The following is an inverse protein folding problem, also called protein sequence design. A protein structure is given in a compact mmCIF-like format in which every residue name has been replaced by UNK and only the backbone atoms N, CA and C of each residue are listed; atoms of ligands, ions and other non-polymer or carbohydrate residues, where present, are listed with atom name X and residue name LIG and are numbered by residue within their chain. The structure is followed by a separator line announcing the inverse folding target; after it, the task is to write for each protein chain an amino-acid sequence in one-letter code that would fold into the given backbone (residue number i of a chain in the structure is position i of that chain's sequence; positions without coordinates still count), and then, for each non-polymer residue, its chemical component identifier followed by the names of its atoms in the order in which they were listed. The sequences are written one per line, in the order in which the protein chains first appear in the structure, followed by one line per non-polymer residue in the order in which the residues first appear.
data_IF_363788792525
#
_entry.id   IF_363788792525
#
_cell.length_a   1.000
_cell.length_b   1.000
_cell.length_c   1.000
_cell.angle_alpha   90.00
_cell.angle_beta   90.00
_cell.angle_gamma   90.00
#
_symmetry.space_group_name_H-M   'P 1'
#
loop_
_entity.id
_entity.type
_entity.pdbx_description
1 polymer ?
#
# COMPACT_ATOMS: atom_id res chain seq x y z
N UNK A 1 -0.48 -6.75 -18.22
CA UNK A 1 -0.31 -5.87 -17.66
C UNK A 1 0.27 -4.84 -18.06
N UNK A 2 -0.31 -3.56 -18.54
CA UNK A 2 0.71 -2.67 -18.44
C UNK A 2 2.41 -2.88 -17.78
N UNK A 3 3.70 -2.80 -17.97
CA UNK A 3 4.77 -3.08 -17.73
C UNK A 3 5.19 -1.95 -16.03
N UNK A 4 5.22 -1.62 -15.15
CA UNK A 4 5.50 -0.96 -14.16
C UNK A 4 6.39 0.13 -14.08
N UNK A 5 7.44 -0.68 -15.02
CA UNK A 5 8.82 -0.08 -15.38
C UNK A 5 8.65 0.66 -16.46
N UNK A 6 7.60 0.66 -17.66
CA UNK A 6 7.25 2.28 -18.42
C UNK A 6 7.38 3.25 -17.83
N UNK A 7 6.25 3.13 -16.65
CA UNK A 7 5.34 4.40 -15.73
C UNK A 7 6.92 4.69 -14.78
N UNK A 8 7.58 3.82 -13.98
CA UNK A 8 8.35 4.46 -13.52
C UNK A 8 10.21 5.14 -14.39
N UNK A 9 9.69 4.84 -15.44
CA UNK A 9 10.71 5.86 -16.79
C UNK A 9 10.27 7.19 -17.08
N UNK A 10 8.85 7.35 -16.87
CA UNK A 10 8.24 8.55 -16.87
C UNK A 10 8.02 9.42 -15.72
N UNK A 11 8.07 8.73 -14.62
CA UNK A 11 8.47 9.75 -13.69
C UNK A 11 10.11 10.04 -13.50
N UNK A 12 10.88 9.09 -13.45
CA UNK A 12 12.27 9.12 -13.31
C UNK A 12 12.76 10.54 -13.77
N UNK A 13 11.97 10.63 -15.33
CA UNK A 13 12.01 11.76 -16.29
C UNK A 13 11.63 12.53 -15.99
N UNK A 14 10.84 12.54 -15.57
CA UNK A 14 10.09 14.43 -14.86
C UNK A 14 10.64 14.94 -13.66
N UNK A 15 10.75 13.93 -12.77
CA UNK A 15 12.11 14.17 -11.62
C UNK A 15 13.14 14.78 -12.23
N UNK A 16 14.02 14.31 -13.00
CA UNK A 16 15.19 14.96 -13.82
C UNK A 16 14.79 16.23 -13.96
N UNK A 17 13.92 16.96 -14.65
CA UNK A 17 13.25 17.50 -15.31
C UNK A 17 13.14 18.50 -14.27
N UNK A 18 12.34 18.33 -13.62
CA UNK A 18 12.31 19.42 -12.12
C UNK A 18 13.42 19.54 -11.15
N UNK A 19 14.15 19.05 -11.56
CA UNK A 19 15.81 18.87 -10.89
C UNK A 19 15.38 18.09 -9.45
N UNK A 20 14.60 16.98 -8.57
CA UNK A 20 14.31 16.73 -7.72
C UNK A 20 14.78 15.04 -7.77
N UNK A 21 15.07 14.52 -6.46
CA UNK A 21 15.45 13.14 -6.43
C UNK A 21 14.05 12.44 -5.83
N UNK A 22 13.13 13.12 -5.13
CA UNK A 22 12.02 12.44 -4.23
C UNK A 22 10.87 12.56 -5.31
N UNK A 23 10.20 11.52 -4.91
CA UNK A 23 8.71 12.06 -6.02
C UNK A 23 7.62 12.97 -5.20
N UNK A 24 7.77 13.19 -3.76
CA UNK A 24 6.99 13.98 -3.08
C UNK A 24 7.66 15.13 -2.86
N UNK A 25 8.77 14.96 -3.96
CA UNK A 25 9.18 17.00 -4.67
C UNK A 25 8.78 17.42 -5.04
N UNK A 26 7.92 16.41 -6.04
CA UNK A 26 6.83 17.27 -7.30
C UNK A 26 6.07 18.11 -6.45
N UNK A 27 5.87 19.23 -7.41
CA UNK A 27 4.82 20.09 -7.46
C UNK A 27 3.99 19.41 -7.85
N UNK A 28 2.62 20.25 -7.82
CA UNK A 28 1.15 20.15 -8.29
C UNK A 28 1.12 20.38 -9.53
N UNK A 29 1.62 21.00 -10.51
CA UNK A 29 1.83 21.72 -11.92
C UNK A 29 2.96 20.48 -12.07
N UNK A 30 3.97 19.98 -11.35
CA UNK A 30 4.44 18.87 -12.38
C UNK A 30 3.79 17.13 -12.22
N UNK A 31 2.84 17.15 -11.25
CA UNK A 31 1.83 15.60 -10.83
C UNK A 31 0.75 15.86 -12.33
N UNK A 32 0.16 17.62 -12.46
CA UNK A 32 -0.61 17.47 -13.46
C UNK A 32 -0.11 17.08 -15.05
N UNK A 33 0.81 17.68 -15.07
CA UNK A 33 1.68 17.20 -16.52
C UNK A 33 1.94 15.58 -16.41
N UNK A 34 2.63 14.89 -15.34
CA UNK A 34 2.95 13.54 -15.21
C UNK A 34 1.68 12.70 -15.59
N UNK A 35 0.47 13.29 -15.29
CA UNK A 35 -0.94 12.48 -15.11
C UNK A 35 -1.40 12.54 -16.91
N UNK A 36 -0.89 13.19 -17.72
CA UNK A 36 -1.66 13.32 -19.18
C UNK A 36 -0.28 12.46 -19.47
N UNK A 37 0.60 12.44 -19.64
CA UNK A 37 1.98 11.71 -19.66
C UNK A 37 1.43 10.15 -19.70
N UNK A 38 1.02 9.78 -18.18
CA UNK A 38 0.78 8.80 -18.08
C UNK A 38 -0.57 8.22 -18.97
N UNK A 39 -1.15 9.00 -18.40
CA UNK A 39 -2.81 8.63 -19.73
C UNK A 39 -2.03 8.38 -21.51
N UNK A 40 -1.39 9.21 -21.57
CA UNK A 40 -0.72 9.34 -22.95
C UNK A 40 -0.35 7.99 -23.27
N UNK A 41 0.47 7.38 -22.21
CA UNK A 41 1.12 6.28 -22.44
C UNK A 41 0.17 4.92 -22.15
N UNK A 42 -1.14 4.80 -20.89
CA UNK A 42 -2.01 4.09 -21.36
C UNK A 42 -2.75 3.78 -22.72
N UNK A 43 -2.58 5.25 -23.04
CA UNK A 43 -3.62 5.13 -24.79
C UNK A 43 -2.70 4.03 -25.93
N UNK A 44 -1.88 4.57 -25.96
CA UNK A 44 -0.64 4.05 -26.50
C UNK A 44 -0.20 2.42 -26.80
N UNK A 45 -0.37 1.81 -25.27
CA UNK A 45 -0.25 0.88 -25.19
C UNK A 45 -1.51 -0.41 -25.03
N UNK A 46 -2.69 0.69 -24.50
CA UNK A 46 -3.94 -0.21 -24.04
C UNK A 46 -4.90 -0.18 -25.06
N UNK A 47 -4.81 0.66 -26.37
CA UNK A 47 -5.54 0.67 -27.29
C UNK A 47 -7.03 1.84 -27.33
N UNK A 48 -6.61 2.27 -26.19
CA UNK A 48 -8.42 2.91 -25.35
C UNK A 48 -7.67 3.94 -24.52
N UNK A 49 -8.86 4.82 -24.20
CA UNK A 49 -8.80 5.99 -23.32
C UNK A 49 -8.63 5.57 -21.89
N UNK A 50 -8.13 5.87 -20.75
CA UNK A 50 -7.99 5.70 -19.07
C UNK A 50 -9.78 5.75 -18.92
N UNK A 51 -10.08 4.59 -18.96
CA UNK A 51 -11.51 4.56 -18.14
C UNK A 51 -11.70 5.85 -16.78
N UNK A 52 -12.82 6.93 -17.54
CA UNK A 52 -12.56 8.17 -16.09
C UNK A 52 -14.12 7.61 -15.93
N UNK A 53 -14.96 6.49 -15.48
CA UNK A 53 -16.22 6.48 -14.63
C UNK A 53 -15.56 5.35 -13.75
N UNK A 54 -15.78 5.89 -12.38
CA UNK A 54 -15.49 4.94 -11.44
C UNK A 54 -16.16 4.11 -11.05
N UNK A 55 -17.21 3.84 -11.30
CA UNK A 55 -18.42 2.09 -11.56
C UNK A 55 -17.56 1.41 -12.22
N UNK A 56 -16.86 1.84 -13.63
CA UNK A 56 -16.02 1.04 -14.60
C UNK A 56 -14.71 0.59 -14.12
N UNK A 57 -14.26 1.37 -13.71
CA UNK A 57 -12.81 0.99 -12.75
C UNK A 57 -12.97 0.37 -12.00
N UNK A 58 -13.72 0.24 -10.67
CA UNK A 58 -14.39 -0.41 -9.69
C UNK A 58 -14.53 -2.00 -10.77
N UNK A 59 -15.48 -1.97 -12.01
CA UNK A 59 -15.87 -3.37 -11.88
C UNK A 59 -14.80 -4.16 -12.93
N UNK A 60 -13.69 -3.11 -13.48
CA UNK A 60 -12.52 -3.70 -14.22
C UNK A 60 -11.43 -4.20 -13.22
N UNK A 61 -11.48 -3.44 -12.27
CA UNK A 61 -10.85 -4.01 -11.29
C UNK A 61 -11.08 -5.59 -10.13
N UNK A 62 -12.48 -5.29 -10.38
CA UNK A 62 -12.85 -6.87 -9.47
C UNK A 62 -12.73 -7.80 -10.51
N UNK A 63 -13.18 -7.88 -11.89
CA UNK A 63 -12.77 -8.20 -12.84
C UNK A 63 -11.08 -9.10 -13.14
N UNK A 64 -10.35 -7.87 -12.96
CA UNK A 64 -8.81 -8.20 -12.98
C UNK A 64 -8.31 -9.38 -11.59
N UNK A 65 -8.51 -8.72 -10.74
CA UNK A 65 -8.56 -10.12 -9.16
C UNK A 65 -9.09 -11.41 -9.73
N UNK A 66 -10.42 -11.31 -10.05
CA UNK A 66 -10.76 -12.51 -10.36
C UNK A 66 -10.46 -13.42 -11.77
N UNK A 67 -9.37 -12.32 -12.80
CA UNK A 67 -8.64 -13.45 -13.62
C UNK A 67 -7.56 -13.63 -12.95
N UNK A 68 -6.92 -12.53 -12.06
CA UNK A 68 -5.39 -13.30 -11.60
C UNK A 68 -5.47 -14.29 -10.37
N UNK A 69 -6.60 -14.53 -10.34
CA UNK A 69 -6.51 -16.09 -9.58
C UNK A 69 -6.05 -17.21 -10.60
N UNK A 70 -6.48 -17.26 -11.86
CA UNK A 70 -6.12 -18.28 -12.64
C UNK A 70 -4.53 -18.15 -13.78
N UNK A 71 -4.09 -16.83 -13.23
CA UNK A 71 -2.72 -16.44 -13.93
C UNK A 71 -1.63 -17.84 -13.59
N UNK A 72 -0.60 -17.75 -14.51
CA UNK A 72 0.10 -18.97 -14.00
C UNK A 72 1.10 -19.00 -13.22
N UNK A 73 1.53 -17.80 -12.33
CA UNK A 73 2.31 -17.67 -11.33
C UNK A 73 1.17 -18.28 -10.01
N UNK A 74 -0.07 -17.72 -10.12
CA UNK A 74 -0.86 -17.96 -8.68
C UNK A 74 -1.38 -19.49 -8.90
N UNK A 75 -1.18 -20.38 -10.01
CA UNK A 75 -1.51 -21.86 -10.81
C UNK A 75 -0.36 -22.56 -9.69
N UNK A 76 0.98 -21.84 -10.30
CA UNK A 76 2.16 -22.82 -9.47
C UNK A 76 1.90 -22.23 -7.90
N UNK A 77 1.78 -21.44 -7.43
CA UNK A 77 1.96 -20.90 -5.94
C UNK A 77 1.35 -22.25 -5.50
N UNK A 78 -0.58 -22.59 -5.75
CA UNK A 78 -1.34 -23.41 -5.26
C UNK A 78 -0.79 -24.51 -5.15
N UNK A 79 -0.33 -25.14 -6.27
CA UNK A 79 0.20 -26.06 -6.55
C UNK A 79 1.28 -26.65 -5.27
N UNK A 80 2.45 -25.43 -5.34
CA UNK A 80 3.35 -25.97 -4.22
C UNK A 80 2.77 -25.76 -2.61
N UNK A 81 1.99 -24.95 -2.53
CA UNK A 81 1.24 -24.59 -1.30
C UNK A 81 -0.23 -25.70 -1.04
N UNK A 82 -0.39 -26.18 -1.64
CA UNK A 82 -1.34 -27.13 -1.74
C UNK A 82 -2.56 -26.40 -1.79
N UNK A 83 -2.92 -25.27 -2.40
CA UNK A 83 -4.20 -24.65 -2.12
C UNK A 83 -5.23 -25.30 -3.38
N UNK A 84 -6.24 -25.82 -3.19
CA UNK A 84 -7.52 -26.15 -4.27
C UNK A 84 -7.60 -25.33 -4.93
N UNK A 85 -8.10 -25.67 -6.41
CA UNK A 85 -8.36 -24.66 -7.29
C UNK A 85 -9.55 -24.06 -7.42
N UNK A 86 -10.48 -25.21 -7.09
CA UNK A 86 -11.80 -24.50 -6.82
C UNK A 86 -12.15 -23.44 -5.74
N UNK A 87 -11.76 -22.65 -5.15
CA UNK A 87 -12.22 -21.97 -3.71
C UNK A 87 -12.30 -20.39 -4.42
N UNK A 88 -11.40 -19.96 -5.48
CA UNK A 88 -11.28 -18.98 -5.81
C UNK A 88 -10.37 -18.03 -4.82
N UNK A 89 -10.74 -16.64 -5.35
CA UNK A 89 -10.79 -15.37 -4.72
C UNK A 89 -11.65 -14.17 -4.42
N UNK A 90 -11.72 -13.91 -3.11
CA UNK A 90 -12.60 -12.65 -3.04
C UNK A 90 -11.89 -11.78 -3.92
N UNK A 91 -12.78 -10.31 -3.14
CA UNK A 91 -12.42 -9.08 -3.39
C UNK A 91 -13.21 -8.08 -2.23
N UNK A 92 -12.24 -7.58 -2.04
CA UNK A 92 -12.22 -6.74 -0.72
C UNK A 92 -12.71 -5.09 -1.54
N UNK A 93 -13.37 -4.62 -1.28
CA UNK A 93 -13.75 -2.93 -1.90
C UNK A 93 -13.83 -2.22 -0.28
N UNK A 94 -12.97 -1.25 -0.05
CA UNK A 94 -12.84 -0.56 1.68
C UNK A 94 -12.81 0.95 0.74
N UNK A 95 -12.92 2.13 2.04
CA UNK A 95 -12.71 3.12 1.57
C UNK A 95 -11.67 3.50 2.55
N UNK A 96 -11.09 4.22 1.52
CA UNK A 96 -9.71 4.89 1.13
C UNK A 96 -9.72 6.02 2.32
N UNK A 97 -8.54 5.43 3.25
CA UNK A 97 -7.92 6.36 4.08
C UNK A 97 -6.41 6.90 3.95
N UNK A 98 -6.14 7.83 4.04
CA UNK A 98 -4.54 8.78 3.31
C UNK A 98 -3.92 8.42 4.25
N UNK A 99 -2.94 8.10 4.63
CA UNK A 99 -1.05 8.34 5.05
C UNK A 99 -0.70 9.25 4.38
N UNK A 100 -0.82 9.58 3.49
CA UNK A 100 0.06 10.62 2.60
C UNK A 100 -0.39 12.18 2.48
N UNK A 101 -0.96 12.83 3.71
CA UNK A 101 -1.74 14.37 3.46
C UNK A 101 -0.74 15.59 3.69
N UNK A 102 0.34 14.84 4.23
CA UNK A 102 1.74 15.47 4.89
C UNK A 102 1.81 15.07 6.46
N UNK A 103 2.43 15.71 6.72
CA UNK A 103 3.47 15.17 8.65
C UNK A 103 2.27 14.83 9.42
N UNK A 104 1.19 14.89 9.60
CA UNK A 104 0.23 14.56 10.52
C UNK A 104 -0.50 13.01 9.89
N UNK A 105 -0.05 12.65 9.22
CA UNK A 105 -0.71 10.99 8.31
C UNK A 105 0.53 10.03 8.25
N UNK A 106 0.45 8.81 8.20
CA UNK A 106 1.38 8.05 7.88
C UNK A 106 0.90 6.71 7.52
N UNK A 107 1.50 5.55 7.23
CA UNK A 107 1.12 4.07 7.06
C UNK A 107 2.16 3.36 7.79
N UNK A 108 1.54 2.33 8.54
CA UNK A 108 2.65 1.06 8.39
C UNK A 108 2.02 -0.72 9.03
N UNK A 109 3.19 -1.58 8.68
CA UNK A 109 3.03 -2.92 9.37
C UNK A 109 3.53 -3.38 11.03
N UNK A 110 2.65 -3.75 11.36
CA UNK A 110 2.82 -4.51 13.01
C UNK A 110 2.35 -5.17 13.45
N UNK A 111 3.55 -6.34 14.01
CA UNK A 111 3.34 -7.34 14.67
C UNK A 111 2.97 -7.43 15.81
N UNK A 112 2.10 -8.17 16.20
CA UNK A 112 1.99 -8.09 18.13
C UNK A 112 3.15 -8.57 19.00
N UNK A 113 4.00 -9.61 17.92
CA UNK A 113 4.98 -10.03 18.78
C UNK A 113 6.29 -9.93 18.15
N UNK A 114 7.53 -9.95 18.45
CA UNK A 114 8.65 -10.16 17.66
C UNK A 114 8.73 -11.18 16.74
N UNK A 115 8.36 -11.30 15.94
CA UNK A 115 8.38 -12.52 14.61
C UNK A 115 9.54 -13.01 14.90
N UNK A 116 11.18 -12.91 15.65
CA UNK A 116 12.09 -13.39 15.50
C UNK A 116 12.40 -13.67 16.64
N UNK A 117 12.10 -12.95 17.98
CA UNK A 117 12.19 -13.66 19.28
C UNK A 117 11.19 -14.45 20.07
N UNK A 118 10.27 -13.75 19.66
CA UNK A 118 8.86 -14.61 20.36
C UNK A 118 7.96 -12.92 21.39
N UNK A 119 9.15 -12.23 21.98
CA UNK A 119 9.02 -10.92 23.02
C UNK A 119 7.48 -10.56 22.66
N UNK A 120 6.79 -10.53 23.69
CA UNK A 120 5.64 -9.76 23.36
C UNK A 120 5.49 -8.22 23.66
N UNK A 121 6.10 -8.07 22.75
CA UNK A 121 6.09 -6.56 22.29
C UNK A 121 5.85 -6.20 20.80
N UNK A 122 5.11 -5.40 20.37
CA UNK A 122 4.79 -4.58 19.30
C UNK A 122 5.69 -4.22 18.21
N UNK A 123 5.94 -5.20 17.03
CA UNK A 123 7.36 -4.84 16.06
C UNK A 123 6.87 -4.60 14.96
N UNK A 124 7.31 -3.41 14.45
CA UNK A 124 7.36 -3.56 12.43
C UNK A 124 7.74 -2.45 12.22
N UNK A 125 7.20 -1.77 10.93
CA UNK A 125 7.65 -0.18 10.01
C UNK A 125 6.54 0.42 9.80
N UNK A 126 7.10 1.67 9.92
CA UNK A 126 6.33 2.82 10.09
C UNK A 126 7.04 3.58 8.93
N UNK A 127 6.01 4.55 8.05
CA UNK A 127 6.47 5.69 7.13
C UNK A 127 5.61 6.95 7.46
N UNK A 128 6.46 7.84 7.71
CA UNK A 128 5.63 9.29 7.45
C UNK A 128 5.30 9.58 5.83
N UNK A 129 4.03 10.30 6.04
CA UNK A 129 3.64 11.10 4.72
C UNK A 129 3.56 9.75 3.54
N UNK A 130 3.15 9.10 3.85
CA UNK A 130 3.43 7.81 2.85
C UNK A 130 2.20 7.05 2.97
N UNK A 131 1.86 5.92 1.29
CA UNK A 131 1.07 5.11 1.81
C UNK A 131 1.84 3.66 1.41
N UNK A 132 0.90 2.87 1.73
CA UNK A 132 0.96 1.49 1.69
C UNK A 132 2.27 0.91 0.94
N UNK A 133 2.35 1.46 -0.16
CA UNK A 133 2.96 1.04 -1.40
C UNK A 133 4.34 1.20 -1.39
N UNK A 134 4.50 2.41 -0.58
CA UNK A 134 6.16 2.93 -0.16
C UNK A 134 6.81 2.43 0.97
N UNK A 135 5.95 1.40 1.29
CA UNK A 135 6.24 0.61 2.70
C UNK A 135 6.77 -0.61 1.90
N UNK A 136 6.16 -1.03 0.98
CA UNK A 136 6.49 -2.35 0.48
C UNK A 136 7.69 -2.27 -0.99
N UNK A 137 7.23 -0.98 -1.89
CA UNK A 137 8.30 -0.39 -2.51
C UNK A 137 9.81 -0.60 -2.26
N UNK A 138 10.54 0.17 -0.92
CA UNK A 138 11.16 0.55 -0.54
C UNK A 138 12.28 1.60 -0.81
N UNK A 139 11.79 2.54 -1.72
CA UNK A 139 12.23 3.48 -1.88
C UNK A 139 12.05 4.45 -0.71
N UNK A 140 11.59 4.14 0.30
CA UNK A 140 11.87 5.08 1.34
C UNK A 140 12.17 4.18 2.15
N UNK A 141 13.41 4.49 3.60
CA UNK A 141 13.69 3.77 4.49
C UNK A 141 12.51 3.97 5.12
N UNK A 142 11.82 2.85 5.96
CA UNK A 142 11.50 2.98 6.84
C UNK A 142 11.77 2.96 8.30
N UNK A 143 10.73 3.82 9.26
CA UNK A 143 11.42 3.82 10.80
C UNK A 143 10.88 2.90 11.43
N UNK A 144 11.57 2.01 12.65
CA UNK A 144 10.82 1.09 13.27
C UNK A 144 9.83 1.90 13.97
N UNK A 145 8.69 0.72 13.84
CA UNK A 145 7.18 0.75 14.72
C UNK A 145 7.00 1.58 16.09
N UNK A 146 8.17 1.86 17.05
CA UNK A 146 8.23 2.30 17.92
C UNK A 146 8.36 3.76 17.67
N UNK A 147 9.02 4.18 16.82
CA UNK A 147 8.96 5.82 16.78
C UNK A 147 7.79 6.22 15.98
N UNK A 148 6.41 6.13 16.29
CA UNK A 148 5.34 6.04 16.11
C UNK A 148 4.85 6.86 17.19
N UNK A 149 5.71 6.40 18.18
CA UNK A 149 5.37 7.33 19.70
C UNK A 149 5.85 8.35 19.74
N UNK A 150 6.73 8.92 18.74
CA UNK A 150 7.82 10.15 18.28
C UNK A 150 6.58 11.32 17.95
N UNK A 151 5.86 10.90 16.79
CA UNK A 151 5.35 11.57 16.18
C UNK A 151 3.65 11.65 16.79
N UNK A 152 3.09 10.39 16.85
CA UNK A 152 1.78 10.29 17.27
C UNK A 152 1.67 9.47 18.67
N UNK A 153 1.86 10.16 19.87
CA UNK A 153 1.94 9.24 21.36
C UNK A 153 0.57 8.48 21.21
N UNK A 154 -0.46 9.59 20.95
CA UNK A 154 -2.20 8.63 21.26
C UNK A 154 -1.89 7.83 20.49
N UNK A 155 -2.09 7.69 19.24
CA UNK A 155 -2.26 6.74 17.95
C UNK A 155 -0.90 5.26 18.34
N UNK A 156 0.05 5.73 19.28
CA UNK A 156 1.04 4.58 19.42
C UNK A 156 0.56 3.69 20.73
N UNK A 157 0.04 4.73 21.73
CA UNK A 157 -1.54 4.19 22.40
C UNK A 157 -1.90 3.36 22.49
N UNK A 158 -2.51 3.83 20.64
CA UNK A 158 -4.07 3.26 20.66
C UNK A 158 -3.50 1.74 19.97
N UNK A 159 -2.20 1.45 18.96
CA UNK A 159 -1.75 0.76 18.50
C UNK A 159 -1.36 -0.41 19.58
N UNK A 160 -0.88 -0.17 21.18
CA UNK A 160 -0.73 -0.97 21.64
C UNK A 160 -2.23 -1.76 22.27
N UNK A 161 -2.80 -0.92 22.66
CA UNK A 161 -4.29 -1.52 23.27
C UNK A 161 -5.02 -2.19 22.05
N UNK A 162 -5.07 -1.88 20.52
CA UNK A 162 -5.35 -2.56 19.62
C UNK A 162 -5.12 -4.15 19.44
N UNK A 163 -3.39 -4.00 19.36
CA UNK A 163 -2.53 -5.14 19.61
C UNK A 163 -3.23 -6.28 20.76
N UNK A 164 -2.88 -6.09 21.41
CA UNK A 164 -3.41 -6.35 22.90
C UNK A 164 -4.75 -7.00 22.91
N UNK A 165 -5.49 -6.29 22.38
CA UNK A 165 -7.29 -6.40 21.86
C UNK A 165 -7.11 -8.15 21.13
N UNK A 166 -6.73 -7.38 19.95
CA UNK A 166 -6.90 -8.43 18.59
C UNK A 166 -6.01 -10.21 19.01
N UNK A 167 -4.97 -9.84 19.73
CA UNK A 167 -3.99 -11.02 20.03
C UNK A 167 -5.26 -11.97 20.97
N UNK A 168 -5.47 -11.02 21.92
CA UNK A 168 -6.43 -11.75 23.02
C UNK A 168 -7.36 -12.52 22.44
N UNK A 169 -7.88 -11.69 21.47
CA UNK A 169 -9.35 -12.48 20.51
C UNK A 169 -9.26 -13.11 19.85
N UNK A 170 -7.93 -13.43 18.87
CA UNK A 170 -7.98 -14.63 17.92
C UNK A 170 -6.98 -15.60 18.75
N UNK A 171 -6.14 -15.28 19.53
CA UNK A 171 -5.47 -15.81 20.79
C UNK A 171 -3.86 -16.54 19.79
N UNK A 172 -3.83 -15.71 18.89
CA UNK A 172 -2.33 -16.01 18.26
C UNK A 172 -1.43 -14.46 17.92
N UNK A 173 -0.54 -14.35 17.49
CA UNK A 173 0.09 -13.47 16.90
C UNK A 173 -0.74 -12.76 15.81
N UNK A 174 -0.74 -11.51 15.71
CA UNK A 174 -1.19 -11.09 14.68
C UNK A 174 -0.21 -9.81 13.78
N UNK A 175 -0.15 -10.01 12.75
CA UNK A 175 0.16 -9.40 11.72
C UNK A 175 -1.00 -8.60 11.31
N UNK A 176 -0.42 -6.97 11.31
CA UNK A 176 -1.01 -5.43 11.28
C UNK A 176 -1.30 -4.46 10.26
N UNK A 177 -1.88 -4.43 9.26
CA UNK A 177 -1.24 -3.09 8.87
C UNK A 177 -2.43 -1.88 9.42
N UNK A 178 -1.94 -0.40 8.85
CA UNK A 178 -2.31 0.00 9.72
C UNK A 178 -2.13 2.04 8.99
N UNK A 179 -3.16 2.97 8.70
CA UNK A 179 -3.11 4.12 8.24
C UNK A 179 -3.34 5.28 9.18
N UNK A 180 -2.53 6.32 9.29
CA UNK A 180 -2.96 7.55 10.09
C UNK A 180 -3.44 8.57 9.04
N UNK A 181 -4.57 9.10 9.56
CA UNK A 181 -5.07 10.41 8.82
C UNK A 181 -5.19 11.23 9.44
N UNK A 182 -4.40 12.50 9.50
CA UNK A 182 -4.78 13.49 10.06
C UNK A 182 -4.74 13.15 11.25
N UNK A 183 -3.97 12.98 12.11
CA UNK A 183 -3.70 12.12 13.40
C UNK A 183 -4.96 10.77 14.01
N UNK A 184 -5.58 10.17 13.22
CA UNK A 184 -6.34 9.43 13.70
C UNK A 184 -5.83 8.20 12.83
N UNK A 185 -5.97 7.10 13.58
CA UNK A 185 -5.53 6.02 13.37
C UNK A 185 -7.02 5.15 13.07
N UNK A 186 -6.24 4.05 11.54
CA UNK A 186 -7.13 3.27 10.95
C UNK A 186 -6.68 1.79 10.76
N UNK A 187 -7.04 0.79 11.48
CA UNK A 187 -6.68 -0.49 10.52
C UNK A 187 -7.13 -0.78 9.64
N UNK A 188 -6.87 -1.44 8.96
CA UNK A 188 -6.85 -1.83 7.25
C UNK A 188 -7.03 -3.25 7.44
#
# INVERSE_FOLDING_TARGET
GLPKHEFEHIIAHKKKEAGVVLDKDLTAEHLKALVEEFKDKFRKEAGREFPANAKEQLLLAVEAVFKSWNNPRAMVYREKERIPHDLGTAVNVQAMVFGNLGDTSGTGVAFTRNYNTGERKPVGDFLLNAQGEDVVAGIRTPLPLEKTADYFPEVWKELQDISEKLEQHYTDMQDMEFTIENGKLFML
#
